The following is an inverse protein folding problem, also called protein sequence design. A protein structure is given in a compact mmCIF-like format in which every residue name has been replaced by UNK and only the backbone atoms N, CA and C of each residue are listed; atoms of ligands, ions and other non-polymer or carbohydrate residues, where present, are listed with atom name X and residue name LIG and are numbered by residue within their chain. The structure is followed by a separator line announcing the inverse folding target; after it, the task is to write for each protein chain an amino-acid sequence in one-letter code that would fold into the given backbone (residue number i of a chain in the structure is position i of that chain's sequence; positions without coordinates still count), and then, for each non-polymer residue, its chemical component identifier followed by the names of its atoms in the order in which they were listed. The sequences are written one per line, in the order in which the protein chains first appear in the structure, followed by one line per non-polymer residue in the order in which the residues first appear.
data_IF_410160067027
#
_entry.id   IF_410160067027
#
_cell.length_a   1.000
_cell.length_b   1.000
_cell.length_c   1.000
_cell.angle_alpha   90.00
_cell.angle_beta   90.00
_cell.angle_gamma   90.00
#
_symmetry.space_group_name_H-M   'P 1'
#
loop_
_entity.id
_entity.type
_entity.pdbx_description
1 polymer ?
#
# COMPACT_ATOMS: atom_id res chain seq x y z
N UNK A 1 13.76 2.79 26.89
CA UNK A 1 12.39 2.83 26.98
C UNK A 1 12.34 1.30 26.12
N UNK A 2 11.88 0.46 26.03
CA UNK A 2 11.31 -0.33 25.31
C UNK A 2 9.26 -0.47 25.58
N UNK A 3 8.66 0.17 24.61
CA UNK A 3 7.30 -0.05 24.09
C UNK A 3 6.92 -1.19 23.48
N UNK A 4 6.24 -1.98 24.00
CA UNK A 4 5.10 -3.02 23.32
C UNK A 4 3.98 -2.13 22.93
N UNK A 5 3.64 -2.31 21.28
CA UNK A 5 2.60 -2.02 21.06
C UNK A 5 1.68 -2.97 21.16
N UNK A 6 0.40 -2.46 21.29
CA UNK A 6 -0.93 -3.49 20.80
C UNK A 6 -1.34 -3.57 19.55
N UNK A 7 -1.67 -4.84 18.98
CA UNK A 7 -1.54 -5.25 17.47
C UNK A 7 -3.11 -4.48 16.92
N UNK A 8 -3.74 -4.43 18.27
CA UNK A 8 -5.69 -3.85 17.68
C UNK A 8 -5.62 -2.36 18.11
N UNK A 9 -4.27 -1.99 18.60
CA UNK A 9 -4.66 -0.39 18.97
C UNK A 9 -4.11 0.14 17.67
N UNK A 10 -4.44 1.63 17.61
CA UNK A 10 -3.88 2.49 16.80
C UNK A 10 -3.09 3.46 17.43
N UNK A 11 -1.75 3.55 17.31
CA UNK A 11 -1.02 4.27 18.60
C UNK A 11 -1.03 5.83 18.30
N UNK A 12 -0.96 6.09 17.09
CA UNK A 12 -0.68 7.47 16.54
C UNK A 12 -1.76 7.72 16.12
N UNK A 13 -3.15 7.42 15.92
CA UNK A 13 -4.44 7.73 15.90
C UNK A 13 -4.27 7.89 14.59
N UNK A 14 -3.69 7.20 13.62
CA UNK A 14 -4.28 7.59 11.75
C UNK A 14 -5.41 7.00 11.75
N UNK A 15 -5.92 5.64 12.22
CA UNK A 15 -6.95 5.05 12.18
C UNK A 15 -6.49 3.70 11.88
N UNK A 16 -5.44 3.14 11.56
CA UNK A 16 -4.92 1.66 11.26
C UNK A 16 -4.53 1.04 12.00
N UNK A 17 -4.82 -0.20 12.51
CA UNK A 17 -4.63 -0.76 13.86
C UNK A 17 -2.64 -0.98 13.61
N UNK A 18 -1.62 -0.65 14.64
CA UNK A 18 -0.65 -1.39 14.46
C UNK A 18 -0.07 -2.58 13.87
N UNK A 19 -0.95 -3.62 14.41
CA UNK A 19 -0.63 -4.90 13.10
C UNK A 19 -0.64 -4.78 11.96
N UNK A 20 -1.58 -4.25 11.20
CA UNK A 20 -2.23 -3.65 9.63
C UNK A 20 -0.63 -2.55 9.02
N UNK A 21 -0.22 -1.70 10.08
CA UNK A 21 0.81 -0.78 9.97
C UNK A 21 2.36 -1.83 9.36
N UNK A 22 2.31 -3.13 10.67
CA UNK A 22 3.73 -3.90 10.31
C UNK A 22 3.01 -4.69 9.26
N UNK A 23 2.02 -4.85 9.09
CA UNK A 23 2.05 -6.10 7.43
C UNK A 23 2.40 -4.84 6.52
N UNK A 24 1.86 -3.69 6.28
CA UNK A 24 2.17 -2.46 5.39
C UNK A 24 3.31 -1.67 5.08
N UNK A 25 4.19 -2.25 6.54
CA UNK A 25 5.73 -1.58 6.43
C UNK A 25 5.50 0.12 6.93
N UNK A 26 4.47 0.40 7.24
CA UNK A 26 4.44 1.98 8.02
C UNK A 26 4.80 1.36 9.60
N UNK A 27 5.04 2.73 9.68
CA UNK A 27 5.46 2.73 11.20
C UNK A 27 4.17 3.58 12.07
N UNK A 28 4.03 2.60 13.15
CA UNK A 28 3.18 2.83 14.12
C UNK A 28 3.39 3.87 15.11
N UNK A 29 3.76 4.72 14.86
CA UNK A 29 4.66 5.75 16.21
C UNK A 29 4.54 7.35 15.10
N UNK A 30 4.00 7.08 13.77
CA UNK A 30 4.24 8.84 12.77
C UNK A 30 3.00 8.22 11.99
N UNK A 31 2.12 8.90 12.49
CA UNK A 31 0.18 9.17 11.60
C UNK A 31 0.63 9.70 10.18
N UNK A 32 1.78 9.98 9.22
CA UNK A 32 1.95 9.95 8.42
C UNK A 32 2.59 9.42 7.64
N UNK A 33 3.27 8.32 8.29
CA UNK A 33 3.36 6.59 7.20
C UNK A 33 2.44 6.25 7.17
N UNK A 34 1.67 6.47 6.26
CA UNK A 34 0.54 5.55 5.44
C UNK A 34 0.76 5.04 4.54
N UNK A 35 0.34 3.82 4.44
CA UNK A 35 -0.18 3.04 3.05
C UNK A 35 -1.36 3.09 2.29
N UNK A 36 -1.03 3.94 1.42
CA UNK A 36 -1.91 4.84 0.42
C UNK A 36 -1.93 5.42 -0.89
N UNK A 37 -2.82 4.81 -2.03
CA UNK A 37 -2.74 5.40 -3.36
C UNK A 37 -2.59 7.02 -3.17
N UNK A 38 -1.17 8.00 -3.35
CA UNK A 38 -1.02 9.46 -3.51
C UNK A 38 -1.50 9.43 -4.77
N UNK A 39 -1.74 8.99 -5.58
CA UNK A 39 -2.34 9.93 -6.77
C UNK A 39 -3.11 9.04 -8.04
N UNK A 40 -3.73 8.86 -8.74
CA UNK A 40 -4.73 8.29 -9.72
C UNK A 40 -4.37 8.72 -11.01
N UNK A 41 -4.12 8.42 -12.15
CA UNK A 41 -4.37 9.23 -13.57
C UNK A 41 -4.85 8.52 -14.53
N UNK A 42 -5.33 9.16 -15.68
CA UNK A 42 -5.70 8.18 -16.72
C UNK A 42 -7.18 7.44 -16.44
N UNK A 43 -8.14 8.52 -15.83
CA UNK A 43 -9.38 7.70 -15.36
C UNK A 43 -10.28 7.87 -16.93
N UNK A 44 -9.91 8.40 -17.93
CA UNK A 44 -10.45 8.26 -19.14
C UNK A 44 -10.22 7.31 -20.30
N UNK A 45 -10.91 6.26 -20.67
CA UNK A 45 -11.08 5.39 -21.54
C UNK A 45 -9.05 5.49 -22.94
N UNK A 46 -8.93 6.09 -22.82
CA UNK A 46 -7.98 6.76 -23.84
C UNK A 46 -6.46 6.26 -23.17
N UNK A 47 -6.32 6.74 -22.07
CA UNK A 47 -5.12 6.60 -21.32
C UNK A 47 -4.95 5.84 -20.27
N UNK A 48 -3.54 5.20 -20.12
CA UNK A 48 -3.18 3.88 -19.20
C UNK A 48 -3.89 4.78 -18.09
N UNK A 49 -4.29 3.86 -16.96
CA UNK A 49 -4.60 3.90 -15.64
C UNK A 49 -3.29 3.85 -14.95
N UNK A 50 -3.00 4.93 -13.91
CA UNK A 50 -1.40 5.29 -13.47
C UNK A 50 -2.07 5.31 -11.69
N UNK A 51 -1.09 4.84 -11.04
CA UNK A 51 -1.38 5.24 -9.46
C UNK A 51 0.37 5.17 -9.27
N UNK A 52 0.16 5.79 -7.68
CA UNK A 52 1.12 6.33 -7.43
C UNK A 52 1.09 5.82 -5.87
N UNK A 53 2.26 5.18 -5.44
CA UNK A 53 1.80 4.06 -3.87
C UNK A 53 3.24 4.78 -3.02
N UNK A 54 2.93 4.86 -1.79
CA UNK A 54 4.69 4.67 -0.79
C UNK A 54 4.61 3.20 -0.68
N UNK A 55 5.99 2.81 -0.72
CA UNK A 55 5.91 1.39 -0.85
C UNK A 55 7.40 1.32 0.74
N UNK A 56 7.30 -0.15 1.61
CA UNK A 56 8.49 0.36 2.16
C UNK A 56 9.75 -0.96 1.87
N UNK A 57 10.95 -0.67 2.04
CA UNK A 57 12.20 -1.35 1.19
C UNK A 57 11.71 -2.61 1.78
N UNK A 58 12.29 -3.88 1.57
CA UNK A 58 12.75 -5.08 1.75
C UNK A 58 10.98 -5.88 1.84
N UNK A 59 9.33 -5.10 1.50
CA UNK A 59 8.19 -5.62 0.99
C UNK A 59 8.19 -5.73 -0.08
N UNK A 60 6.67 -6.74 -0.46
CA UNK A 60 6.33 -7.10 -1.35
C UNK A 60 5.02 -6.89 -1.52
N UNK A 61 4.63 -5.96 -2.74
CA UNK A 61 3.64 -5.17 -2.67
C UNK A 61 2.41 -6.39 -4.43
N UNK A 62 1.52 -5.95 -3.90
CA UNK A 62 0.05 -6.47 -4.67
C UNK A 62 -0.65 -5.61 -4.98
N UNK A 63 -1.45 -5.22 -5.89
CA UNK A 63 -2.34 -4.45 -6.12
C UNK A 63 -3.48 -5.02 -7.12
N UNK A 64 -4.73 -4.45 -6.70
CA UNK A 64 -6.01 -5.32 -7.10
C UNK A 64 -7.15 -4.32 -7.67
N UNK A 65 -7.50 -4.39 -9.00
CA UNK A 65 -8.60 -3.47 -8.75
C UNK A 65 -10.30 -4.11 -8.84
N UNK A 66 -11.29 -3.19 -8.88
CA UNK A 66 -12.52 -3.76 -9.20
C UNK A 66 -13.53 -2.58 -9.53
N UNK A 67 -13.87 -2.88 -10.57
CA UNK A 67 -15.02 -2.05 -10.86
C UNK A 67 -16.30 -1.91 -9.98
N UNK A 68 -16.44 -2.65 -9.24
CA UNK A 68 -17.64 -3.04 -8.30
C UNK A 68 -17.28 -3.48 -6.66
N UNK A 69 -18.09 -2.63 -5.76
CA UNK A 69 -18.15 -3.08 -4.57
C UNK A 69 -18.98 -4.00 -4.06
N UNK A 70 -20.26 -4.20 -4.66
CA UNK A 70 -20.98 -4.70 -4.75
C UNK A 70 -20.30 -6.21 -4.58
N UNK A 71 -21.06 -7.21 -3.88
CA UNK A 71 -20.66 -9.07 -3.58
C UNK A 71 -21.82 -9.48 -4.84
N UNK A 72 -21.35 -10.53 -5.26
CA UNK A 72 -19.62 -10.75 -4.87
C UNK A 72 -18.63 -9.82 -6.09
N UNK A 73 -17.79 -9.33 -5.19
CA UNK A 73 -16.88 -8.57 -6.22
C UNK A 73 -15.80 -9.35 -6.72
N UNK A 74 -15.48 -9.11 -8.06
CA UNK A 74 -14.49 -10.04 -8.94
C UNK A 74 -12.86 -8.96 -8.58
N UNK A 75 -12.34 -9.14 -8.34
CA UNK A 75 -11.16 -8.56 -8.18
C UNK A 75 -9.77 -9.03 -9.16
N UNK A 76 -9.26 -8.05 -9.69
CA UNK A 76 -8.21 -8.11 -10.66
C UNK A 76 -7.04 -7.74 -10.48
N UNK A 77 -5.96 -8.18 -10.88
CA UNK A 77 -4.72 -7.41 -10.53
C UNK A 77 -4.42 -6.42 -11.68
N UNK A 78 -3.85 -5.48 -10.63
CA UNK A 78 -3.82 -4.46 -11.34
C UNK A 78 -2.07 -4.28 -11.87
N UNK A 79 -1.96 -3.76 -13.45
CA UNK A 79 -0.74 -3.57 -13.63
C UNK A 79 -0.36 -4.03 -15.09
N UNK A 80 1.15 -4.05 -15.60
CA UNK A 80 1.14 -4.46 -16.74
C UNK A 80 1.43 -6.03 -17.24
N UNK A 81 0.58 -6.40 -17.33
CA UNK A 81 0.87 -8.31 -17.58
C UNK A 81 2.03 -8.85 -18.10
N UNK A 82 2.63 -8.18 -19.14
CA UNK A 82 4.08 -8.21 -19.83
C UNK A 82 5.07 -8.03 -18.69
N UNK A 83 5.43 -7.69 -17.89
CA UNK A 83 6.54 -7.48 -17.35
C UNK A 83 6.68 -7.92 -15.95
N UNK A 84 5.65 -8.86 -15.96
CA UNK A 84 5.34 -9.68 -14.32
C UNK A 84 4.23 -9.11 -13.79
N UNK A 85 3.13 -9.80 -13.25
CA UNK A 85 2.54 -8.80 -12.37
C UNK A 85 2.48 -7.76 -11.74
N UNK A 86 1.78 -7.00 -11.46
CA UNK A 86 2.10 -5.66 -10.15
C UNK A 86 2.74 -6.19 -8.87
N UNK A 87 3.92 -7.01 -8.44
CA UNK A 87 4.34 -7.71 -7.30
C UNK A 87 5.76 -7.72 -8.02
N UNK A 88 6.22 -6.32 -6.73
CA UNK A 88 7.75 -5.65 -6.93
C UNK A 88 8.25 -5.71 -5.35
N UNK A 89 8.90 -6.06 -5.52
CA UNK A 89 9.70 -6.12 -4.31
C UNK A 89 10.73 -4.58 -4.15
N UNK A 90 10.52 -3.84 -3.03
CA UNK A 90 10.91 -2.79 -2.96
C UNK A 90 12.48 -2.78 -2.62
N UNK A 91 13.29 -2.48 -3.95
CA UNK A 91 14.51 -3.14 -3.71
C UNK A 91 15.61 -2.02 -3.89
N UNK A 92 15.29 -0.49 -3.84
CA UNK A 92 15.78 0.67 -3.10
C UNK A 92 16.28 0.50 -1.13
N UNK A 93 17.44 0.96 -0.90
CA UNK A 93 17.57 1.60 0.11
C UNK A 93 16.69 2.34 0.31
N UNK A 94 16.14 2.75 1.56
CA UNK A 94 16.23 4.23 2.08
C UNK A 94 16.63 5.26 1.95
N UNK A 95 16.91 6.40 1.32
CA UNK A 95 17.61 7.65 1.32
C UNK A 95 18.63 8.06 2.47
N UNK A 96 19.72 7.78 2.19
CA UNK A 96 20.41 7.77 3.41
C UNK A 96 20.15 8.79 4.12
N UNK A 97 19.65 8.48 5.49
CA UNK A 97 19.69 10.08 6.11
C UNK A 97 20.73 10.18 7.32
#
# INVERSE_FOLDING_TARGET
IVRLLHPGEDFDADGIPSADELVAGTDATDSNSVFVVVNQQGMTSELPRVIDVTTAPGRHYSIQFTDSLEPPAIWYPFGNTNLGFGSWYETNLLPAT
#
